data_IF_644813664621
#
_entry.id   IF_644813664621
#
_cell.length_a   1.000
_cell.length_b   1.000
_cell.length_c   1.000
_cell.angle_alpha   90.00
_cell.angle_beta   90.00
_cell.angle_gamma   90.00
#
_symmetry.space_group_name_H-M   'P 1'
#
loop_
_entity.id
_entity.type
_entity.pdbx_description
1 polymer ?
#
# COMPACT_ATOMS: atom_id res chain seq x y z
N UNK A 1 6.65 8.29 -9.74
CA UNK A 1 5.04 8.80 -9.49
C UNK A 1 4.32 7.89 -9.56
N UNK A 2 3.90 6.43 -9.60
CA UNK A 2 2.71 5.89 -9.94
C UNK A 2 1.46 6.47 -9.89
N UNK A 3 0.38 6.28 -10.60
CA UNK A 3 -0.71 6.23 -10.61
C UNK A 3 -1.73 5.34 -9.37
N UNK A 4 -2.33 5.92 -8.81
CA UNK A 4 -2.81 5.36 -7.09
C UNK A 4 -3.97 4.26 -7.82
N UNK A 5 -4.20 4.67 -8.91
CA UNK A 5 -5.26 4.19 -9.81
C UNK A 5 -4.78 3.16 -11.69
N UNK A 6 -5.66 2.29 -11.89
CA UNK A 6 -5.78 2.53 -13.37
C UNK A 6 -7.14 2.14 -13.46
N UNK A 7 -7.40 2.98 -15.19
CA UNK A 7 -9.02 2.84 -15.67
C UNK A 7 -8.73 1.61 -16.09
N UNK A 8 -9.74 0.78 -15.53
CA UNK A 8 -9.99 -0.58 -16.68
C UNK A 8 -11.51 -0.27 -17.30
N UNK A 9 -11.44 -0.67 -18.11
CA UNK A 9 -13.11 -1.46 -19.10
C UNK A 9 -13.50 -2.40 -18.55
N UNK A 10 -15.13 -2.13 -17.35
CA UNK A 10 -16.07 -3.60 -16.70
C UNK A 10 -17.34 -3.26 -17.40
N UNK A 11 -17.63 -4.45 -17.31
CA UNK A 11 -19.28 -4.70 -17.82
C UNK A 11 -20.14 -4.31 -16.05
N UNK A 12 -20.95 -3.34 -16.39
CA UNK A 12 -21.38 -3.43 -15.12
C UNK A 12 -23.18 -3.50 -15.45
N UNK A 13 -23.37 -4.54 -14.39
CA UNK A 13 -24.54 -5.13 -14.53
C UNK A 13 -25.41 -4.72 -13.09
N UNK A 14 -26.95 -4.62 -13.86
CA UNK A 14 -28.07 -4.62 -12.68
C UNK A 14 -29.62 -4.86 -12.90
N UNK A 15 -30.27 -5.20 -12.02
CA UNK A 15 -31.15 -5.76 -12.62
C UNK A 15 -31.78 -5.89 -13.93
N UNK A 16 -32.08 -4.46 -14.65
CA UNK A 16 -32.82 -4.27 -15.86
C UNK A 16 -31.48 -3.58 -17.28
N UNK A 17 -30.10 -3.67 -16.53
CA UNK A 17 -29.16 -3.20 -17.02
C UNK A 17 -27.77 -3.76 -17.06
N UNK A 18 -27.47 -3.58 -18.92
CA UNK A 18 -25.95 -4.40 -18.47
C UNK A 18 -25.36 -3.23 -19.18
N UNK A 19 -24.36 -2.66 -18.60
CA UNK A 19 -23.42 -1.54 -19.60
C UNK A 19 -22.01 -1.30 -19.58
N UNK A 20 -21.29 -1.17 -20.43
CA UNK A 20 -19.78 -1.28 -20.52
C UNK A 20 -19.38 0.18 -20.22
N UNK A 21 -18.54 0.53 -19.00
CA UNK A 21 -17.96 1.88 -18.01
C UNK A 21 -16.76 1.91 -18.07
N UNK A 22 -16.38 2.52 -17.82
CA UNK A 22 -14.39 3.25 -17.33
C UNK A 22 -14.61 3.22 -16.23
N UNK A 23 -13.60 2.85 -15.09
CA UNK A 23 -14.08 2.61 -14.29
C UNK A 23 -12.30 2.83 -13.41
N UNK A 24 -11.93 3.48 -12.50
CA UNK A 24 -11.16 3.61 -12.01
C UNK A 24 -10.86 2.73 -10.70
N UNK A 25 -10.07 1.67 -10.51
CA UNK A 25 -9.52 0.40 -9.71
C UNK A 25 -8.27 0.88 -9.20
N UNK A 26 -8.39 1.06 -7.62
CA UNK A 26 -7.25 0.92 -6.50
C UNK A 26 -6.22 0.13 -7.25
N UNK A 27 -4.77 0.44 -7.39
CA UNK A 27 -3.61 -0.59 -7.42
C UNK A 27 -3.02 -1.06 -6.18
N UNK A 28 -2.85 -2.75 -6.16
CA UNK A 28 -2.47 -2.89 -4.81
C UNK A 28 -0.80 -3.62 -5.27
N UNK A 29 0.64 -3.00 -4.90
CA UNK A 29 1.86 -3.22 -4.98
C UNK A 29 2.54 -3.94 -3.50
N UNK A 30 3.19 -4.97 -3.61
CA UNK A 30 3.89 -5.72 -2.71
C UNK A 30 4.92 -4.33 -2.15
N UNK A 31 5.33 -4.41 -0.82
CA UNK A 31 6.28 -3.76 -0.39
C UNK A 31 6.64 -4.49 0.70
N UNK A 32 7.81 -4.53 0.69
CA UNK A 32 8.85 -5.65 1.86
C UNK A 32 9.29 -4.55 2.81
N UNK A 33 9.27 -4.42 4.24
CA UNK A 33 9.59 -3.91 4.99
C UNK A 33 10.83 -4.73 5.72
N UNK A 34 12.08 -4.00 5.82
CA UNK A 34 13.41 -4.39 6.48
C UNK A 34 13.51 -3.94 7.77
N UNK A 35 13.96 -4.28 8.31
CA UNK A 35 14.33 -3.51 9.79
C UNK A 35 15.88 -3.89 9.99
N UNK A 36 17.03 -3.25 10.12
CA UNK A 36 18.37 -3.36 10.29
C UNK A 36 18.59 -4.62 9.05
N UNK A 37 18.38 -4.82 7.96
CA UNK A 37 18.60 -5.46 7.34
C UNK A 37 18.04 -7.13 7.24
N UNK A 38 17.32 -7.54 8.35
CA UNK A 38 15.95 -8.13 8.67
C UNK A 38 14.90 -8.16 7.88
N UNK A 39 14.65 -8.75 6.88
CA UNK A 39 13.40 -8.61 6.34
C UNK A 39 12.20 -9.13 7.47
N UNK A 40 11.47 -8.42 7.74
CA UNK A 40 10.26 -8.54 8.46
C UNK A 40 8.77 -8.81 7.74
N UNK A 41 8.30 -8.34 7.08
CA UNK A 41 7.13 -8.73 6.33
C UNK A 41 7.03 -8.14 5.03
N UNK A 42 6.12 -8.61 4.14
CA UNK A 42 5.79 -8.30 3.11
C UNK A 42 4.24 -7.61 2.87
N UNK A 43 3.79 -6.56 2.45
CA UNK A 43 2.77 -5.78 2.68
C UNK A 43 1.86 -5.29 1.42
N UNK A 44 0.55 -5.91 1.14
CA UNK A 44 0.03 -5.51 -0.20
C UNK A 44 -0.51 -3.89 -0.12
N UNK A 45 -0.32 -3.16 -0.50
CA UNK A 45 -0.52 -1.70 -0.48
C UNK A 45 -0.95 -0.28 -1.68
N UNK A 46 -1.48 0.32 -1.69
CA UNK A 46 -1.51 1.36 -2.47
C UNK A 46 0.26 2.01 -3.75
N UNK A 47 0.73 1.49 -2.52
CA UNK A 47 2.40 2.17 -2.73
C UNK A 47 2.47 3.44 -2.81
N UNK A 48 1.47 3.93 -1.89
CA UNK A 48 1.20 5.44 -1.09
C UNK A 48 2.16 5.84 0.11
N UNK A 49 2.91 6.79 0.31
CA UNK A 49 3.03 6.99 1.69
C UNK A 49 4.19 6.14 2.45
N UNK A 50 4.72 5.34 1.98
CA UNK A 50 5.27 3.94 2.27
C UNK A 50 6.10 4.10 3.60
N UNK A 51 6.69 5.28 3.41
CA UNK A 51 7.69 5.39 4.35
C UNK A 51 7.41 5.93 5.27
N UNK A 52 5.51 6.55 5.76
CA UNK A 52 4.97 6.57 7.15
C UNK A 52 4.01 5.34 7.21
N UNK A 53 3.80 4.16 6.27
CA UNK A 53 3.45 2.82 6.32
C UNK A 53 4.22 2.00 7.05
N UNK A 54 5.52 1.82 6.87
CA UNK A 54 6.91 1.28 7.12
C UNK A 54 6.91 1.88 8.70
N UNK A 55 7.05 2.71 9.03
CA UNK A 55 7.73 3.34 10.26
C UNK A 55 6.53 3.02 11.48
N UNK A 56 4.88 3.27 10.65
CA UNK A 56 3.18 2.80 11.16
C UNK A 56 3.40 1.65 12.31
N UNK A 57 3.70 0.54 11.14
CA UNK A 57 3.86 -0.43 10.98
C UNK A 57 5.05 -1.23 12.11
N UNK A 58 6.27 -0.66 12.12
CA UNK A 58 6.69 -1.38 12.81
C UNK A 58 6.76 -0.72 14.71
N UNK A 59 5.79 0.87 14.73
CA UNK A 59 5.52 0.91 16.00
C UNK A 59 3.99 0.24 16.41
N UNK A 60 3.20 -0.15 15.34
CA UNK A 60 1.90 -0.88 15.73
C UNK A 60 2.55 -2.32 16.41
N UNK A 61 3.21 -3.11 15.76
CA UNK A 61 3.65 -4.01 16.03
C UNK A 61 5.22 -4.44 17.14
N UNK A 62 5.20 -2.89 18.12
CA UNK A 62 5.82 -2.98 19.04
C UNK A 62 7.53 -2.95 18.53
N UNK A 63 7.74 -3.04 17.27
CA UNK A 63 9.37 -3.34 16.79
C UNK A 63 10.15 -1.73 16.95
N UNK A 64 8.77 -0.75 17.03
CA UNK A 64 9.82 0.58 17.23
C UNK A 64 8.99 1.48 18.59
N UNK A 65 9.26 1.70 19.72
CA UNK A 65 8.68 1.90 20.40
C UNK A 65 8.91 3.95 20.78
N UNK A 66 9.68 3.86 20.59
CA UNK A 66 10.18 5.49 20.48
C UNK A 66 10.62 5.75 19.61
N UNK A 67 10.14 7.65 19.12
CA UNK A 67 10.56 7.87 18.07
C UNK A 67 12.37 8.49 18.11
N UNK A 68 12.74 8.02 18.94
CA UNK A 68 14.12 8.27 19.77
C UNK A 68 14.87 7.53 18.81
N UNK A 69 14.39 5.74 19.30
CA UNK A 69 15.04 4.61 18.07
C UNK A 69 14.87 4.86 16.70
N UNK A 70 14.14 5.82 15.93
CA UNK A 70 14.20 5.44 14.31
C UNK A 70 15.69 6.87 13.86
N UNK A 71 16.48 5.93 13.27
CA UNK A 71 17.58 6.27 13.34
C UNK A 71 17.59 6.76 11.72
N UNK A 72 17.15 6.29 10.56
CA UNK A 72 16.84 6.39 9.25
C UNK A 72 15.50 5.65 8.69
N UNK A 73 15.21 6.05 7.49
CA UNK A 73 14.22 5.33 6.62
C UNK A 73 14.67 5.75 5.22
N UNK A 74 15.28 4.37 4.46
CA UNK A 74 15.27 4.66 3.32
C UNK A 74 14.45 3.69 2.39
N UNK A 75 14.31 4.51 1.31
CA UNK A 75 13.02 4.01 -0.46
C UNK A 75 13.25 3.54 -1.50
#
# INVERSE_FOLDING_TARGET
MNSLTIEVDVLRVSKDQCRQTRVALVREVPITIFLNDQEIITLLCTGAHIESLAVGFLKSEGLLQQRSSLERVEV
#
